data_IF_411573868637
#
_entry.id   IF_411573868637
#
_cell.length_a   1.000
_cell.length_b   1.000
_cell.length_c   1.000
_cell.angle_alpha   90.00
_cell.angle_beta   90.00
_cell.angle_gamma   90.00
#
_symmetry.space_group_name_H-M   'P 1'
#
loop_
_entity.id
_entity.type
_entity.pdbx_description
1 polymer ?
#
# COMPACT_ATOMS: atom_id res chain seq x y z
N UNK A 1 -42.68 -6.20 -32.26
CA UNK A 1 -42.65 -4.31 -32.55
C UNK A 1 -43.35 -3.43 -31.16
N UNK A 2 -42.26 -3.71 -30.25
CA UNK A 2 -43.50 -2.51 -28.73
C UNK A 2 -42.49 -1.42 -29.35
N UNK A 3 -43.27 -0.55 -29.39
CA UNK A 3 -43.26 0.65 -29.03
C UNK A 3 -42.90 1.41 -27.88
N UNK A 4 -41.80 1.30 -27.19
CA UNK A 4 -41.37 2.38 -25.68
C UNK A 4 -41.31 3.64 -26.23
N UNK A 5 -42.50 4.36 -25.76
CA UNK A 5 -42.43 5.61 -25.35
C UNK A 5 -41.12 5.91 -24.67
N UNK A 6 -40.29 6.57 -25.44
CA UNK A 6 -39.40 7.45 -25.03
C UNK A 6 -39.49 8.54 -24.06
N UNK A 7 -39.53 8.36 -22.81
CA UNK A 7 -39.65 9.27 -21.66
C UNK A 7 -39.26 11.13 -22.02
N UNK A 8 -40.16 12.09 -22.49
CA UNK A 8 -39.55 13.03 -22.57
C UNK A 8 -40.08 14.12 -21.13
N UNK A 9 -39.22 14.75 -20.98
CA UNK A 9 -38.81 15.64 -19.97
C UNK A 9 -38.09 16.87 -19.96
N UNK A 10 -39.24 17.95 -19.07
CA UNK A 10 -38.98 19.57 -19.14
C UNK A 10 -37.82 19.60 -18.66
N UNK A 11 -36.82 20.63 -18.17
CA UNK A 11 -35.85 21.17 -17.54
C UNK A 11 -35.96 21.04 -16.19
N UNK A 12 -37.22 21.23 -15.52
CA UNK A 12 -37.63 21.20 -14.35
C UNK A 12 -37.75 19.71 -13.69
N UNK A 13 -38.14 18.95 -14.50
CA UNK A 13 -38.47 17.38 -14.54
C UNK A 13 -37.38 16.69 -14.46
N UNK A 14 -36.35 17.03 -15.32
CA UNK A 14 -35.08 16.35 -15.18
C UNK A 14 -33.88 16.77 -14.02
N UNK A 15 -34.01 17.95 -13.56
CA UNK A 15 -33.91 18.46 -12.01
C UNK A 15 -34.31 17.62 -11.07
N UNK A 16 -35.51 17.48 -11.24
CA UNK A 16 -35.51 16.73 -10.21
C UNK A 16 -35.58 14.99 -10.30
N UNK A 17 -35.29 14.73 -11.09
CA UNK A 17 -34.98 13.40 -11.80
C UNK A 17 -33.68 12.80 -11.52
N UNK A 18 -32.53 13.85 -11.82
CA UNK A 18 -31.32 13.67 -12.35
C UNK A 18 -30.85 13.91 -10.54
N UNK A 19 -31.36 15.28 -9.30
CA UNK A 19 -30.87 14.94 -8.49
C UNK A 19 -30.12 16.56 -8.39
N UNK A 20 -29.85 17.30 -9.85
CA UNK A 20 -28.89 18.53 -9.78
C UNK A 20 -29.84 19.50 -10.05
N UNK A 21 -29.45 20.92 -10.11
CA UNK A 21 -30.33 22.15 -10.15
C UNK A 21 -30.81 22.53 -12.02
N UNK A 22 -31.70 22.94 -11.90
CA UNK A 22 -31.88 23.74 -13.43
C UNK A 22 -30.76 24.25 -13.42
N UNK A 23 -30.12 25.67 -12.73
CA UNK A 23 -28.59 25.93 -12.86
C UNK A 23 -27.78 25.17 -13.46
N UNK A 24 -27.31 24.17 -12.69
CA UNK A 24 -26.08 23.15 -13.36
C UNK A 24 -26.81 22.38 -14.34
N UNK A 25 -27.48 22.06 -14.88
CA UNK A 25 -27.95 21.51 -16.07
C UNK A 25 -27.83 22.43 -16.69
N UNK A 26 -28.32 23.87 -16.99
CA UNK A 26 -27.60 24.90 -17.99
C UNK A 26 -26.15 25.18 -18.11
N UNK A 27 -25.78 25.17 -16.88
CA UNK A 27 -23.60 24.82 -16.40
C UNK A 27 -23.50 23.99 -17.60
N UNK A 28 -24.08 22.98 -17.58
CA UNK A 28 -23.49 21.59 -18.46
C UNK A 28 -23.56 22.00 -19.85
N UNK A 29 -24.40 22.39 -20.41
CA UNK A 29 -25.04 22.52 -21.61
C UNK A 29 -24.24 23.90 -22.15
N UNK A 30 -23.96 24.43 -21.26
CA UNK A 30 -23.19 25.62 -21.91
C UNK A 30 -21.71 25.26 -22.18
N UNK A 31 -21.13 24.36 -20.92
CA UNK A 31 -19.80 23.86 -21.01
C UNK A 31 -19.59 22.32 -22.02
N UNK A 32 -21.33 22.13 -22.79
CA UNK A 32 -21.08 20.66 -23.67
C UNK A 32 -20.84 19.70 -23.81
N UNK A 33 -21.04 19.66 -21.93
CA UNK A 33 -21.26 18.28 -21.48
C UNK A 33 -22.54 17.21 -21.87
N UNK A 34 -24.00 18.30 -22.04
CA UNK A 34 -24.43 17.57 -22.20
C UNK A 34 -25.22 18.21 -23.68
N UNK A 35 -26.04 17.12 -24.21
CA UNK A 35 -26.28 17.37 -25.71
C UNK A 35 -27.46 18.46 -25.73
N UNK A 36 -27.14 18.93 -27.09
CA UNK A 36 -28.27 20.03 -27.07
C UNK A 36 -29.78 18.95 -26.94
N UNK A 37 -30.82 20.10 -26.40
CA UNK A 37 -31.94 19.62 -26.22
C UNK A 37 -32.56 19.74 -27.24
N UNK A 38 -33.72 18.61 -27.74
CA UNK A 38 -34.36 19.39 -28.67
C UNK A 38 -35.32 20.00 -28.62
N UNK A 39 -35.49 20.73 -30.17
CA UNK A 39 -36.51 21.76 -29.38
C UNK A 39 -37.84 21.86 -30.22
N UNK A 40 -39.39 21.46 -29.51
CA UNK A 40 -40.36 21.41 -29.87
C UNK A 40 -41.13 22.43 -29.44
N UNK A 41 -41.34 23.24 -30.49
CA UNK A 41 -42.15 24.97 -30.55
C UNK A 41 -41.54 25.28 -29.61
N UNK A 42 -42.09 26.41 -28.70
CA UNK A 42 -41.46 27.27 -27.83
C UNK A 42 -40.67 26.84 -26.91
N UNK A 43 -40.36 25.16 -26.63
CA UNK A 43 -40.22 25.47 -25.98
C UNK A 43 -38.80 23.86 -25.90
N UNK A 44 -38.03 23.77 -24.97
CA UNK A 44 -36.93 22.73 -25.27
C UNK A 44 -37.67 21.34 -24.56
N UNK A 45 -37.09 20.13 -24.99
CA UNK A 45 -37.69 18.73 -24.78
C UNK A 45 -36.56 18.21 -24.34
N UNK A 46 -36.02 17.36 -23.06
CA UNK A 46 -35.03 16.24 -22.87
C UNK A 46 -35.48 14.73 -22.86
N UNK A 47 -34.72 14.54 -23.24
CA UNK A 47 -34.63 12.66 -23.39
C UNK A 47 -34.33 11.88 -22.26
N UNK A 48 -34.41 10.55 -22.29
CA UNK A 48 -33.76 9.58 -21.11
C UNK A 48 -32.48 10.06 -21.19
N UNK A 49 -31.89 10.06 -22.23
CA UNK A 49 -30.32 9.79 -22.57
C UNK A 49 -29.49 11.18 -21.79
N UNK A 50 -30.58 11.90 -21.79
CA UNK A 50 -29.96 13.50 -20.76
C UNK A 50 -30.24 13.38 -19.72
N UNK A 51 -30.47 12.59 -18.62
CA UNK A 51 -31.31 11.49 -17.72
C UNK A 51 -29.72 10.91 -17.49
N UNK A 52 -29.45 10.20 -17.98
CA UNK A 52 -28.26 8.63 -18.18
C UNK A 52 -26.77 9.73 -17.94
N UNK A 53 -26.88 11.05 -19.10
CA UNK A 53 -25.86 11.41 -18.83
C UNK A 53 -25.06 12.41 -17.75
N UNK A 54 -26.67 12.98 -17.30
CA UNK A 54 -26.98 13.56 -15.74
C UNK A 54 -25.90 12.85 -14.73
N UNK A 55 -26.58 11.59 -14.49
CA UNK A 55 -26.42 10.85 -13.14
C UNK A 55 -25.00 10.41 -13.79
N UNK A 56 -24.27 10.13 -14.71
CA UNK A 56 -23.16 9.45 -14.60
C UNK A 56 -22.01 10.85 -14.42
N UNK A 57 -22.12 11.95 -15.04
CA UNK A 57 -21.82 13.57 -14.67
C UNK A 57 -21.16 13.05 -13.11
N UNK A 58 -22.69 13.08 -12.10
CA UNK A 58 -22.50 12.94 -11.17
C UNK A 58 -21.60 11.52 -10.23
N UNK A 59 -21.58 10.56 -11.14
CA UNK A 59 -20.86 9.42 -10.43
C UNK A 59 -19.04 9.88 -10.69
N UNK A 60 -19.18 10.38 -11.52
CA UNK A 60 -17.65 10.56 -11.52
C UNK A 60 -17.16 11.88 -10.87
N UNK A 61 -18.05 12.76 -10.46
CA UNK A 61 -17.77 13.81 -9.72
C UNK A 61 -17.65 13.50 -8.56
N UNK A 62 -18.36 12.37 -7.63
CA UNK A 62 -18.17 11.80 -6.38
C UNK A 62 -17.33 10.97 -6.53
N UNK A 63 -16.95 10.51 -7.57
CA UNK A 63 -15.37 9.81 -7.39
C UNK A 63 -13.76 10.84 -7.93
N UNK A 64 -14.18 12.08 -7.88
CA UNK A 64 -12.75 13.19 -7.86
C UNK A 64 -12.47 13.64 -8.71
N UNK A 65 -13.58 13.07 -10.26
CA UNK A 65 -12.84 13.86 -11.60
C UNK A 65 -13.59 15.09 -11.53
N UNK A 66 -12.23 15.99 -12.59
CA UNK A 66 -12.76 16.81 -12.78
C UNK A 66 -13.56 17.61 -13.91
N UNK A 67 -14.62 18.23 -14.00
CA UNK A 67 -15.75 18.64 -14.83
C UNK A 67 -14.67 18.58 -16.45
N UNK A 68 -13.44 19.12 -16.33
CA UNK A 68 -12.60 19.02 -17.98
C UNK A 68 -12.25 18.06 -18.42
N UNK A 69 -11.99 16.71 -17.22
CA UNK A 69 -11.70 15.82 -17.48
C UNK A 69 -12.65 14.74 -17.79
N UNK A 70 -13.92 15.02 -17.13
CA UNK A 70 -15.84 14.43 -17.64
C UNK A 70 -16.10 14.78 -19.14
N UNK A 71 -15.46 16.00 -19.51
CA UNK A 71 -16.05 16.71 -20.67
C UNK A 71 -15.22 16.07 -21.77
N UNK A 72 -13.96 15.96 -22.06
CA UNK A 72 -13.12 15.17 -22.80
C UNK A 72 -13.36 13.53 -22.97
N UNK A 73 -13.69 13.10 -21.54
CA UNK A 73 -14.02 12.11 -21.87
C UNK A 73 -15.68 11.80 -22.17
N UNK A 74 -16.58 12.23 -22.33
CA UNK A 74 -17.96 12.23 -22.90
C UNK A 74 -17.98 12.72 -24.38
N UNK A 75 -16.88 13.75 -24.41
CA UNK A 75 -16.44 14.35 -26.32
C UNK A 75 -15.66 12.85 -26.97
N UNK A 76 -14.96 11.81 -25.93
CA UNK A 76 -14.71 10.86 -26.83
C UNK A 76 -15.74 9.86 -27.10
N UNK A 77 -16.72 9.62 -26.26
CA UNK A 77 -17.72 8.90 -26.59
C UNK A 77 -18.94 9.17 -27.61
N UNK A 78 -18.95 10.76 -27.64
CA UNK A 78 -20.31 11.28 -28.84
C UNK A 78 -18.99 11.26 -30.42
N UNK A 79 -18.41 10.87 -30.38
CA UNK A 79 -16.97 10.40 -31.38
C UNK A 79 -17.47 9.36 -31.60
N UNK A 80 -17.68 8.22 -31.15
CA UNK A 80 -18.10 6.69 -30.99
C UNK A 80 -17.25 6.06 -30.70
N UNK A 81 -15.72 6.67 -29.60
CA UNK A 81 -15.00 5.70 -28.34
C UNK A 81 -15.80 5.57 -27.76
N UNK A 82 -16.12 4.02 -27.66
CA UNK A 82 -16.90 3.62 -27.06
C UNK A 82 -16.86 3.66 -24.67
N UNK A 83 -17.05 4.64 -24.08
CA UNK A 83 -17.11 4.51 -22.70
C UNK A 83 -17.56 3.62 -21.87
N UNK A 84 -18.39 2.59 -22.33
CA UNK A 84 -19.37 1.57 -22.25
C UNK A 84 -17.91 0.74 -21.72
N UNK A 85 -16.86 0.27 -22.15
CA UNK A 85 -15.98 -0.44 -21.65
C UNK A 85 -14.75 0.02 -21.67
N UNK A 86 -14.39 1.82 -21.50
CA UNK A 86 -13.83 2.66 -20.64
C UNK A 86 -13.47 2.49 -19.42
N UNK A 87 -14.89 2.91 -19.21
CA UNK A 87 -15.47 3.76 -17.63
C UNK A 87 -15.55 1.96 -16.90
N UNK A 88 -16.10 0.79 -17.76
CA UNK A 88 -15.78 -0.15 -17.19
C UNK A 88 -14.66 -1.37 -16.97
N UNK A 89 -13.62 -0.63 -17.48
CA UNK A 89 -11.94 -0.36 -17.27
C UNK A 89 -11.80 0.23 -16.39
N UNK A 90 -11.98 1.43 -15.93
CA UNK A 90 -11.35 2.57 -15.31
C UNK A 90 -12.07 1.97 -13.68
N UNK A 91 -13.30 1.61 -14.27
CA UNK A 91 -14.08 1.40 -12.59
C UNK A 91 -13.75 -0.01 -12.28
N UNK A 92 -13.31 -0.74 -12.75
CA UNK A 92 -12.59 -2.15 -12.53
C UNK A 92 -10.94 -1.89 -12.05
N UNK A 93 -10.08 -1.42 -13.11
CA UNK A 93 -9.36 -1.08 -11.96
C UNK A 93 -9.27 -0.55 -10.93
N UNK A 94 -10.07 0.61 -10.92
CA UNK A 94 -10.12 1.51 -9.42
C UNK A 94 -10.82 0.39 -9.02
N UNK A 95 -11.40 -0.77 -8.56
CA UNK A 95 -12.22 -1.53 -7.99
C UNK A 95 -11.51 -2.16 -7.02
N UNK A 96 -11.98 -2.43 -5.79
CA UNK A 96 -11.06 -2.44 -4.73
C UNK A 96 -10.11 -4.37 -5.02
N UNK A 97 -9.12 -4.17 -5.10
CA UNK A 97 -8.20 -5.25 -5.39
C UNK A 97 -8.14 -6.34 -4.01
N UNK A 98 -8.72 -5.92 -2.79
CA UNK A 98 -9.02 -7.10 -1.97
C UNK A 98 -10.53 -7.31 -2.04
N UNK A 99 -11.41 -8.24 -1.42
CA UNK A 99 -12.47 -8.55 -1.40
C UNK A 99 -12.67 -7.93 0.04
N UNK A 100 -11.90 -7.11 1.01
CA UNK A 100 -12.28 -6.55 1.99
C UNK A 100 -12.93 -5.49 2.10
N UNK A 101 -14.13 -5.31 2.81
CA UNK A 101 -15.20 -4.90 3.37
C UNK A 101 -14.66 -4.06 4.59
N UNK A 102 -14.21 -2.49 3.77
CA UNK A 102 -13.94 -1.22 4.58
C UNK A 102 -14.55 -1.36 5.91
N UNK A 103 -14.34 -1.29 7.24
CA UNK A 103 -15.41 -1.24 8.52
C UNK A 103 -15.11 0.23 8.95
N UNK A 104 -15.83 0.59 10.02
CA UNK A 104 -15.97 1.44 10.47
C UNK A 104 -15.54 1.35 12.65
N UNK A 105 -14.81 2.18 12.67
CA UNK A 105 -14.72 2.00 14.00
C UNK A 105 -14.40 3.45 14.57
N UNK A 106 -14.82 3.41 16.18
CA UNK A 106 -14.66 4.62 17.23
C UNK A 106 -13.21 4.67 17.43
N UNK A 107 -13.44 6.31 18.17
CA UNK A 107 -11.95 6.93 19.10
C UNK A 107 -11.83 5.51 19.69
N UNK A 108 -13.02 5.27 21.17
CA UNK A 108 -12.89 4.68 21.95
C UNK A 108 -12.18 3.34 21.59
N UNK A 109 -12.82 2.45 21.00
CA UNK A 109 -12.57 0.87 20.76
C UNK A 109 -11.05 0.75 19.83
N UNK A 110 -10.71 1.53 19.14
CA UNK A 110 -9.43 1.89 18.49
C UNK A 110 -8.35 2.40 19.99
N UNK A 111 -8.59 3.25 21.12
CA UNK A 111 -7.48 3.56 22.30
C UNK A 111 -7.75 1.98 22.67
N UNK A 112 -9.21 1.39 23.27
CA UNK A 112 -8.80 0.21 23.65
C UNK A 112 -7.89 -0.97 23.28
N UNK A 113 -7.92 -1.08 21.95
CA UNK A 113 -7.06 -2.09 20.81
C UNK A 113 -5.76 -1.97 21.00
N UNK A 114 -5.33 -0.42 21.07
CA UNK A 114 -4.33 -0.05 21.53
C UNK A 114 -3.98 0.48 23.07
N UNK A 115 -4.24 -0.07 23.97
CA UNK A 115 -4.02 0.05 25.56
C UNK A 115 -4.58 1.17 26.36
N UNK A 116 -5.73 1.28 25.67
CA UNK A 116 -6.37 1.96 26.65
C UNK A 116 -6.19 3.36 26.89
N UNK A 117 -5.24 4.22 26.30
CA UNK A 117 -4.84 5.71 26.58
C UNK A 117 -4.81 6.21 24.91
N UNK A 118 -5.05 7.31 24.86
CA UNK A 118 -5.33 8.30 23.87
C UNK A 118 -4.44 8.69 23.10
N UNK A 119 -4.16 8.38 21.94
CA UNK A 119 -2.38 8.60 21.29
C UNK A 119 -2.82 9.59 19.92
N UNK A 120 -3.20 10.81 19.68
CA UNK A 120 -3.59 11.62 18.90
C UNK A 120 -2.31 11.78 17.82
N UNK A 121 -1.35 11.22 17.80
CA UNK A 121 0.05 11.68 17.33
C UNK A 121 -0.19 9.96 16.22
N UNK A 122 0.17 8.83 17.04
CA UNK A 122 -0.47 7.78 16.42
C UNK A 122 -1.67 8.06 15.43
N UNK A 123 -2.73 8.32 15.55
CA UNK A 123 -3.93 8.36 14.81
C UNK A 123 -3.84 9.31 13.80
N UNK A 124 -3.17 10.40 13.87
CA UNK A 124 -2.82 11.39 13.25
C UNK A 124 -1.79 10.53 11.42
N UNK A 125 -0.62 9.58 11.99
CA UNK A 125 0.09 8.82 11.68
C UNK A 125 -0.70 7.91 10.60
N UNK A 126 -1.86 7.57 11.64
CA UNK A 126 -2.53 6.08 10.69
C UNK A 126 -3.43 6.70 9.88
N UNK A 127 -3.63 8.01 9.90
CA UNK A 127 -4.52 8.68 8.68
C UNK A 127 -3.91 9.55 7.44
N UNK A 128 -2.41 9.47 7.78
CA UNK A 128 -1.72 10.03 6.58
C UNK A 128 -0.37 8.75 5.88
N UNK A 129 -1.00 7.48 6.58
CA UNK A 129 -0.99 6.33 5.93
C UNK A 129 -1.89 5.43 5.81
N UNK A 130 -3.35 6.29 5.59
CA UNK A 130 -4.56 5.99 5.10
C UNK A 130 -5.18 4.19 5.81
N UNK A 131 -4.31 4.40 6.93
CA UNK A 131 -4.80 3.27 7.70
C UNK A 131 -6.22 3.14 8.01
N UNK A 132 -6.55 4.75 8.56
CA UNK A 132 -7.53 4.83 9.48
C UNK A 132 -8.05 6.25 8.13
N UNK A 133 -9.05 6.48 7.66
CA UNK A 133 -9.55 7.58 7.42
C UNK A 133 -10.86 8.57 8.30
N UNK A 134 -10.34 9.95 8.28
CA UNK A 134 -11.83 10.62 9.03
C UNK A 134 -12.93 10.34 8.13
N UNK A 135 -13.81 10.23 9.06
CA UNK A 135 -15.22 10.11 8.40
C UNK A 135 -16.04 11.56 8.01
N UNK A 136 -16.15 12.72 7.09
CA UNK A 136 -16.88 14.04 7.20
C UNK A 136 -17.64 14.30 8.20
N UNK A 137 -17.80 14.83 9.30
CA UNK A 137 -18.70 15.09 10.27
C UNK A 137 -18.49 14.56 11.88
N UNK A 138 -18.03 13.54 12.02
CA UNK A 138 -18.26 12.72 12.59
C UNK A 138 -16.83 12.37 12.99
N UNK A 139 -16.34 13.69 14.13
CA UNK A 139 -14.27 13.26 14.43
C UNK A 139 -14.09 12.08 15.36
N UNK A 140 -14.88 11.42 15.86
CA UNK A 140 -14.86 10.19 16.80
C UNK A 140 -15.32 8.90 15.77
N UNK A 141 -15.55 8.90 14.68
CA UNK A 141 -15.20 7.90 14.19
C UNK A 141 -14.11 7.78 12.76
N UNK A 142 -13.98 6.51 12.54
CA UNK A 142 -12.70 6.46 11.51
C UNK A 142 -13.42 5.32 10.38
N UNK A 143 -12.90 5.49 9.27
CA UNK A 143 -13.00 4.12 8.31
C UNK A 143 -11.81 3.43 8.68
N UNK A 144 -11.77 2.58 8.17
CA UNK A 144 -10.74 1.46 8.12
C UNK A 144 -10.47 0.72 7.23
N UNK A 145 -9.87 1.14 5.44
CA UNK A 145 -9.94 0.16 4.79
C UNK A 145 -9.45 -0.90 4.78
N UNK A 146 -8.84 -1.05 5.43
CA UNK A 146 -8.64 -2.87 5.61
C UNK A 146 -8.60 -3.45 7.45
N UNK A 147 -9.37 -4.05 7.47
CA UNK A 147 -9.46 -4.19 8.65
C UNK A 147 -8.71 -5.15 9.24
N UNK A 148 -8.00 -6.43 8.50
CA UNK A 148 -7.10 -6.85 8.83
C UNK A 148 -5.78 -6.04 9.06
N UNK A 149 -5.39 -5.67 7.81
CA UNK A 149 -4.14 -4.49 8.27
C UNK A 149 -4.22 -3.69 9.86
N UNK A 150 -5.11 -3.22 10.03
CA UNK A 150 -5.63 -2.88 11.75
C UNK A 150 -5.71 -3.83 12.88
N UNK A 151 -5.93 -5.19 12.49
CA UNK A 151 -6.18 -6.30 13.17
C UNK A 151 -4.68 -7.14 13.41
N UNK A 152 -3.73 -6.91 12.51
CA UNK A 152 -2.30 -7.24 12.73
C UNK A 152 -1.69 -5.99 13.63
N UNK A 153 -1.83 -4.88 12.77
CA UNK A 153 -1.31 -3.68 14.11
C UNK A 153 -1.29 -3.94 15.26
N UNK A 154 -2.29 -4.61 15.71
CA UNK A 154 -3.54 -4.30 17.38
C UNK A 154 -2.61 -5.55 17.81
N UNK A 155 -2.49 -6.58 17.26
CA UNK A 155 -1.78 -8.12 17.18
C UNK A 155 -0.53 -7.74 18.11
N UNK A 156 0.72 -7.07 17.12
CA UNK A 156 2.04 -7.09 17.41
C UNK A 156 2.27 -5.78 18.34
N UNK A 157 1.02 -4.82 18.40
CA UNK A 157 1.45 -3.80 19.65
C UNK A 157 1.19 -4.90 20.81
N UNK A 158 0.16 -5.32 21.35
CA UNK A 158 0.13 -6.69 21.95
C UNK A 158 1.22 -7.39 22.54
N UNK A 159 2.02 -7.84 21.41
CA UNK A 159 2.93 -8.69 21.44
C UNK A 159 4.18 -7.47 22.17
N UNK A 160 3.54 -5.99 22.32
CA UNK A 160 5.13 -5.51 22.44
C UNK A 160 5.39 -4.64 21.90
N UNK A 161 5.93 -4.40 20.05
CA UNK A 161 6.57 -3.84 19.52
C UNK A 161 5.91 -2.24 19.65
N UNK A 162 6.88 -1.53 19.86
CA UNK A 162 6.44 0.00 19.45
C UNK A 162 5.56 0.37 18.41
N UNK A 163 4.52 1.21 18.52
CA UNK A 163 3.52 1.76 17.41
C UNK A 163 4.45 2.48 16.29
N UNK A 164 5.53 3.29 16.63
CA UNK A 164 6.25 3.74 15.47
C UNK A 164 6.72 2.84 14.71
N UNK A 165 7.60 1.68 15.30
CA UNK A 165 8.20 0.51 14.53
C UNK A 165 7.22 0.04 13.67
N UNK A 166 5.90 -0.60 14.03
CA UNK A 166 4.85 -0.76 13.25
C UNK A 166 4.66 -0.21 12.27
N UNK A 167 4.63 1.69 12.23
CA UNK A 167 4.18 2.24 11.52
C UNK A 167 5.10 3.06 10.42
N UNK A 168 6.20 2.48 11.13
CA UNK A 168 7.67 2.70 10.18
C UNK A 168 7.96 1.83 9.38
N UNK A 169 7.81 0.21 9.76
CA UNK A 169 7.93 -0.91 8.53
C UNK A 169 6.74 -0.91 7.92
N UNK A 170 6.08 -0.40 8.09
CA UNK A 170 4.40 -0.07 7.19
C UNK A 170 4.86 0.91 6.15
N UNK A 171 4.98 2.00 6.38
CA UNK A 171 5.56 2.53 5.15
C UNK A 171 6.99 2.31 4.49
N UNK A 172 7.49 1.46 4.87
CA UNK A 172 9.10 0.95 4.05
C UNK A 172 8.46 -0.10 3.11
N UNK A 173 7.31 -0.81 3.77
CA UNK A 173 6.78 -2.04 3.25
C UNK A 173 5.79 -1.27 2.02
N UNK A 174 5.51 -0.51 2.17
CA UNK A 174 4.52 -0.07 1.19
C UNK A 174 5.24 0.62 -0.18
N UNK A 175 6.52 1.11 -0.09
CA UNK A 175 6.83 1.72 -0.78
C UNK A 175 7.56 0.57 -1.72
N UNK A 176 7.71 -0.41 -1.13
CA UNK A 176 8.41 -1.84 -1.92
C UNK A 176 7.19 -2.59 -2.77
N UNK A 177 6.03 -2.26 -2.08
CA UNK A 177 5.15 -3.05 -2.72
C UNK A 177 4.49 -1.79 -3.92
N UNK A 178 4.57 -0.53 -3.68
CA UNK A 178 4.16 0.33 -5.07
C UNK A 178 4.92 0.01 -6.08
N UNK A 179 6.16 -0.29 -5.72
CA UNK A 179 7.28 -0.43 -6.73
C UNK A 179 7.12 -1.50 -7.37
N UNK A 180 6.62 -3.03 -6.67
CA UNK A 180 6.26 -4.29 -7.26
C UNK A 180 5.19 -3.59 -8.42
N UNK A 181 4.18 -2.93 -7.60
CA UNK A 181 2.71 -2.81 -7.98
C UNK A 181 3.00 -2.00 -10.08
N UNK A 182 4.29 -1.39 -9.92
CA UNK A 182 4.43 -0.42 -10.85
C UNK A 182 4.76 -1.35 -11.91
N UNK A 183 5.76 -2.53 -11.71
CA UNK A 183 6.52 -3.62 -12.69
C UNK A 183 5.63 -4.35 -12.93
N UNK A 184 4.52 -4.29 -12.37
CA UNK A 184 3.54 -5.47 -12.72
C UNK A 184 2.56 -4.97 -13.72
N UNK A 185 1.96 -3.86 -13.68
CA UNK A 185 1.03 -3.09 -14.50
C UNK A 185 2.62 -2.28 -15.73
N UNK A 186 3.73 -2.03 -15.63
CA UNK A 186 4.31 -2.00 -16.90
C UNK A 186 4.38 -3.46 -17.86
N UNK A 187 4.59 -4.71 -17.37
CA UNK A 187 4.83 -5.79 -17.38
C UNK A 187 3.21 -6.04 -18.18
N UNK A 188 1.94 -5.61 -17.72
CA UNK A 188 0.84 -5.74 -18.14
C UNK A 188 0.23 -5.50 -19.44
N UNK A 189 0.90 -3.45 -19.26
CA UNK A 189 0.63 -3.14 -20.53
C UNK A 189 1.75 -3.21 -21.78
N UNK A 190 2.60 -4.05 -21.39
CA UNK A 190 3.72 -4.41 -22.34
C UNK A 190 2.88 -5.80 -22.70
N UNK A 191 2.82 -6.39 -22.35
CA UNK A 191 2.39 -8.03 -22.95
C UNK A 191 1.06 -8.40 -23.25
N UNK A 192 0.27 -7.44 -22.17
CA UNK A 192 -1.39 -7.66 -21.88
C UNK A 192 -2.21 -6.42 -22.90
N UNK A 193 -1.74 -5.60 -22.91
CA UNK A 193 -2.48 -4.26 -23.30
C UNK A 193 -1.88 -3.97 -25.07
N UNK A 194 -0.81 -4.00 -24.78
CA UNK A 194 0.00 -3.49 -26.26
C UNK A 194 -0.90 -4.22 -27.29
N UNK A 195 -1.85 -5.42 -27.33
CA UNK A 195 -2.78 -6.21 -28.26
C UNK A 195 -3.94 -5.50 -28.80
N UNK A 196 -4.60 -4.62 -27.56
CA UNK A 196 -6.01 -4.12 -27.53
C UNK A 196 -5.47 -2.63 -28.01
N UNK A 197 -4.65 -1.61 -27.77
CA UNK A 197 -3.86 -0.24 -27.15
C UNK A 197 -3.53 -0.09 -28.59
N UNK A 198 -3.63 -1.03 -29.75
CA UNK A 198 -3.09 -0.33 -31.63
C UNK A 198 -3.41 0.84 -31.75
N UNK A 199 -2.88 1.43 -32.82
CA UNK A 199 -3.25 2.46 -33.58
C UNK A 199 -4.41 3.08 -33.82
N UNK A 200 -5.24 2.00 -33.37
CA UNK A 200 -7.06 2.68 -33.61
C UNK A 200 -7.87 2.61 -32.00
N UNK A 201 -8.38 3.73 -31.53
CA UNK A 201 -8.94 3.78 -30.60
C UNK A 201 -9.65 2.26 -29.87
N UNK A 202 -10.09 1.65 -28.82
CA UNK A 202 -10.56 0.31 -28.75
C UNK A 202 -11.75 0.73 -28.54
N UNK A 203 -12.89 -0.06 -29.63
CA UNK A 203 -14.04 -0.78 -29.36
C UNK A 203 -14.40 -0.79 -27.72
N UNK A 204 -15.84 -0.64 -27.37
CA UNK A 204 -16.32 -0.98 -26.23
C UNK A 204 -15.83 -2.20 -26.27
N UNK A 205 -15.99 -3.33 -27.31
CA UNK A 205 -15.40 -4.81 -27.31
C UNK A 205 -14.08 -5.33 -26.54
N UNK A 206 -13.12 -4.18 -26.88
CA UNK A 206 -11.95 -4.26 -26.69
C UNK A 206 -11.59 -4.50 -25.47
N UNK A 207 -12.53 -2.95 -24.67
CA UNK A 207 -12.24 -2.22 -23.58
C UNK A 207 -13.48 -3.27 -22.51
N UNK A 208 -14.15 -4.30 -22.86
CA UNK A 208 -14.80 -4.78 -21.83
C UNK A 208 -13.62 -6.22 -21.94
N UNK A 209 -13.34 -7.05 -22.82
CA UNK A 209 -12.42 -7.80 -22.97
C UNK A 209 -10.73 -7.24 -21.89
N UNK A 210 -10.80 -6.14 -22.17
CA UNK A 210 -9.44 -5.56 -21.45
C UNK A 210 -10.04 -5.92 -19.86
N UNK A 211 -11.17 -5.64 -19.29
CA UNK A 211 -11.67 -5.24 -18.36
C UNK A 211 -11.41 -6.95 -17.59
N UNK A 212 -12.11 -8.04 -18.96
CA UNK A 212 -12.29 -9.16 -18.15
C UNK A 212 -10.79 -10.07 -17.97
N UNK A 213 -9.77 -9.40 -18.47
CA UNK A 213 -8.40 -9.80 -18.37
C UNK A 213 -7.58 -9.43 -17.12
N UNK A 214 -8.43 -7.76 -16.50
CA UNK A 214 -7.88 -7.29 -15.52
C UNK A 214 -8.49 -8.20 -14.02
N UNK A 215 -9.97 -8.31 -14.36
CA UNK A 215 -10.35 -9.02 -13.18
C UNK A 215 -9.70 -10.61 -13.09
N UNK A 216 -9.33 -11.10 -14.34
CA UNK A 216 -8.55 -12.69 -14.29
C UNK A 216 -7.11 -12.68 -13.78
N UNK A 217 -6.08 -11.71 -14.06
CA UNK A 217 -5.46 -11.11 -13.84
C UNK A 217 -4.61 -10.91 -11.97
N UNK A 218 -5.67 -9.86 -11.71
CA UNK A 218 -5.50 -9.80 -9.88
C UNK A 218 -5.33 -10.67 -9.05
N UNK A 219 -6.14 -12.39 -9.12
CA UNK A 219 -6.02 -13.18 -8.31
C UNK A 219 -4.12 -13.37 -9.14
N UNK A 220 -4.03 -14.09 -9.63
CA UNK A 220 -2.80 -14.37 -10.25
C UNK A 220 -1.46 -13.58 -9.76
N UNK A 221 -1.57 -12.20 -9.79
CA UNK A 221 -0.86 -11.85 -9.22
C UNK A 221 -0.59 -11.52 -7.37
N UNK A 222 -1.88 -11.49 -7.03
CA UNK A 222 -1.80 -11.86 -5.82
C UNK A 222 -1.20 -13.03 -5.41
N UNK A 223 -1.66 -14.20 -6.14
CA UNK A 223 -0.66 -15.55 -5.50
C UNK A 223 0.63 -16.08 -5.68
N UNK A 224 1.08 -14.64 -6.60
CA UNK A 224 2.46 -14.91 -7.08
C UNK A 224 3.54 -13.81 -5.70
N UNK A 225 2.76 -13.04 -5.66
CA UNK A 225 3.30 -12.34 -4.67
C UNK A 225 2.85 -12.60 -3.23
N UNK A 226 2.13 -13.70 -3.12
CA UNK A 226 2.25 -14.14 -1.39
C UNK A 226 2.97 -15.75 -1.91
N UNK A 227 3.66 -15.99 -2.82
CA UNK A 227 4.37 -17.53 -2.81
C UNK A 227 5.47 -16.86 -2.86
N UNK A 228 5.99 -15.62 -3.57
CA UNK A 228 7.02 -14.78 -3.58
C UNK A 228 7.84 -14.51 -2.00
N UNK A 229 6.45 -13.76 -1.24
CA UNK A 229 6.67 -13.36 -0.20
C UNK A 229 7.63 -14.76 0.69
N UNK A 230 6.03 -16.24 1.10
CA UNK A 230 6.69 -17.24 1.67
C UNK A 230 8.23 -18.00 1.41
N UNK A 231 8.44 -17.41 0.17
CA UNK A 231 9.83 -17.75 -0.29
C UNK A 231 10.58 -16.74 0.32
N UNK A 232 10.59 -15.51 -0.19
CA UNK A 232 11.94 -14.49 0.77
C UNK A 232 11.74 -15.45 2.10
N UNK A 233 10.33 -14.85 2.96
CA UNK A 233 10.55 -15.30 4.14
C UNK A 233 10.97 -16.42 4.62
N UNK A 234 11.36 -17.75 4.26
CA UNK A 234 11.59 -18.90 4.15
C UNK A 234 12.94 -18.77 4.14
N UNK A 235 13.56 -17.65 3.19
CA UNK A 235 15.02 -17.65 2.59
C UNK A 235 15.95 -16.73 4.23
N UNK A 236 14.96 -15.70 4.17
CA UNK A 236 15.35 -15.07 4.90
C UNK A 236 15.25 -15.25 7.21
N UNK A 237 14.55 -16.22 7.14
CA UNK A 237 14.17 -16.83 8.70
C UNK A 237 15.27 -17.87 8.40
N UNK A 238 15.47 -18.56 7.98
CA UNK A 238 16.48 -19.16 7.65
C UNK A 238 17.89 -18.83 7.85
N UNK A 239 18.05 -17.92 7.26
CA UNK A 239 19.81 -16.86 7.20
C UNK A 239 19.84 -16.23 9.00
N UNK A 240 18.68 -15.87 9.38
CA UNK A 240 18.49 -15.29 10.61
C UNK A 240 18.44 -16.11 11.68
N UNK A 241 17.97 -17.28 11.73
CA UNK A 241 18.37 -18.61 12.31
C UNK A 241 19.68 -18.40 13.02
N UNK A 242 20.26 -19.35 11.45
CA UNK A 242 21.71 -19.53 11.52
C UNK A 242 23.10 -18.55 11.82
N UNK A 243 22.19 -16.82 11.69
CA UNK A 243 23.51 -16.44 12.68
C UNK A 243 22.98 -16.44 13.69
N UNK A 244 21.98 -16.08 14.98
CA UNK A 244 21.88 -16.14 15.89
C UNK A 244 21.73 -17.46 16.55
N UNK A 245 21.47 -18.70 16.10
CA UNK A 245 22.00 -19.98 16.54
C UNK A 245 24.19 -19.86 16.34
N UNK A 246 24.55 -19.61 15.14
CA UNK A 246 25.99 -19.41 14.68
C UNK A 246 26.67 -18.63 15.73
N UNK A 247 25.71 -17.34 16.04
CA UNK A 247 26.22 -16.31 16.88
C UNK A 247 26.14 -17.30 18.64
N UNK A 248 25.95 -17.88 18.89
CA UNK A 248 25.47 -18.57 19.98
C UNK A 248 25.99 -20.24 19.76
N UNK A 249 26.46 -20.36 18.78
CA UNK A 249 27.04 -22.36 18.84
C UNK A 249 27.69 -22.46 17.82
N UNK A 250 28.68 -21.95 17.36
CA UNK A 250 29.86 -22.64 16.62
C UNK A 250 30.55 -23.13 17.86
N UNK A 251 31.07 -24.75 17.81
CA UNK A 251 31.55 -25.24 18.48
C UNK A 251 32.91 -24.18 18.61
N UNK A 252 33.15 -23.28 19.64
CA UNK A 252 34.14 -22.69 20.38
C UNK A 252 35.37 -23.79 20.30
N UNK A 253 36.33 -24.09 20.30
CA UNK A 253 37.49 -24.34 20.52
C UNK A 253 37.57 -24.43 22.00
N UNK A 254 37.25 -25.83 22.60
CA UNK A 254 37.07 -25.92 24.16
C UNK A 254 38.46 -26.14 24.80
N UNK A 255 40.00 -26.51 23.74
CA UNK A 255 41.03 -26.75 23.62
C UNK A 255 41.35 -25.65 23.18
N UNK A 256 43.22 -25.55 23.93
CA UNK A 256 44.28 -24.47 23.48
C UNK A 256 44.56 -23.93 22.21
N UNK A 257 43.74 -23.19 21.38
CA UNK A 257 44.10 -22.31 20.25
C UNK A 257 45.60 -21.84 20.07
N UNK A 258 46.43 -22.73 19.14
CA UNK A 258 47.85 -22.04 18.88
C UNK A 258 48.12 -20.96 18.67
N UNK A 259 49.33 -20.16 19.07
CA UNK A 259 49.30 -18.69 19.06
C UNK A 259 50.49 -18.37 18.09
N UNK A 260 51.14 -17.52 17.43
CA UNK A 260 52.43 -17.48 17.15
C UNK A 260 52.55 -16.40 17.39
N UNK A 261 53.89 -16.60 18.20
CA UNK A 261 54.35 -15.30 19.32
C UNK A 261 56.08 -15.33 18.48
N UNK A 262 56.02 -14.01 18.28
CA UNK A 262 58.07 -13.86 18.04
C UNK A 262 58.75 -14.65 18.96
N UNK A 263 59.76 -15.34 17.93
CA UNK A 263 60.71 -15.98 18.86
C UNK A 263 61.68 -15.41 19.79
N UNK A 264 62.07 -13.98 19.08
CA UNK A 264 62.58 -12.98 20.26
C UNK A 264 61.78 -12.76 21.90
N UNK A 265 60.58 -13.26 21.62
CA UNK A 265 59.66 -12.65 22.93
C UNK A 265 59.71 -14.05 23.88
N UNK A 266 59.59 -14.94 22.51
CA UNK A 266 59.39 -16.73 23.27
C UNK A 266 60.44 -16.45 24.04
N UNK A 267 61.91 -16.36 23.85
CA UNK A 267 63.67 -16.30 24.13
C UNK A 267 63.47 -15.54 25.64
N UNK A 268 62.93 -14.13 25.27
CA UNK A 268 62.78 -13.84 26.67
C UNK A 268 62.11 -13.66 27.99
N UNK A 269 60.92 -14.65 27.68
CA UNK A 269 60.40 -15.38 28.58
C UNK A 269 61.11 -16.37 28.95
N UNK A 270 61.55 -17.41 28.37
CA UNK A 270 62.16 -18.15 28.92
C UNK A 270 63.26 -18.01 29.30
N UNK A 271 64.43 -16.91 29.38
CA UNK A 271 65.30 -16.53 30.00
C UNK A 271 64.79 -15.44 31.48
N UNK A 272 63.45 -15.57 31.80
CA UNK A 272 63.12 -14.32 32.94
C UNK A 272 61.95 -15.78 33.97
N UNK A 273 61.78 -17.53 33.27
CA UNK A 273 60.93 -17.89 34.05
C UNK A 273 61.43 -19.35 33.99
N UNK A 274 62.58 -19.29 32.76
CA UNK A 274 62.84 -20.89 32.56
C UNK A 274 61.81 -21.79 31.37
N UNK A 275 62.54 -22.41 30.47
CA UNK A 275 61.91 -22.88 29.40
C UNK A 275 60.75 -23.81 29.94
N UNK A 276 60.10 -24.98 30.72
CA UNK A 276 59.36 -25.22 31.52
C UNK A 276 58.04 -24.23 32.27
N UNK A 277 58.25 -22.89 32.47
CA UNK A 277 57.06 -22.19 32.87
C UNK A 277 56.78 -21.29 32.06
N UNK A 278 57.10 -21.24 31.07
CA UNK A 278 56.92 -19.95 29.89
C UNK A 278 55.26 -19.84 29.62
N UNK A 279 54.81 -21.24 29.46
CA UNK A 279 53.13 -21.24 29.02
C UNK A 279 51.95 -20.58 30.33
N UNK A 280 52.62 -20.95 31.01
CA UNK A 280 52.32 -20.56 32.60
C UNK A 280 51.98 -19.04 32.70
N UNK A 281 53.20 -18.59 32.30
CA UNK A 281 54.29 -17.29 32.42
C UNK A 281 52.78 -16.33 31.63
N UNK A 282 53.14 -16.98 30.14
CA UNK A 282 52.48 -16.20 28.79
C UNK A 282 50.88 -16.36 29.48
N UNK A 283 50.27 -17.04 29.86
CA UNK A 283 49.09 -17.36 30.92
C UNK A 283 48.34 -16.42 31.59
N UNK A 284 49.79 -16.23 32.79
CA UNK A 284 49.04 -14.89 33.72
C UNK A 284 49.23 -13.75 33.60
N UNK A 285 50.32 -13.65 33.13
CA UNK A 285 50.42 -12.36 32.08
C UNK A 285 49.17 -11.57 31.39
N UNK A 286 48.40 -12.21 30.57
CA UNK A 286 47.92 -12.15 29.57
C UNK A 286 46.50 -11.82 30.46
N UNK A 287 45.91 -13.06 31.13
CA UNK A 287 44.58 -12.96 31.83
C UNK A 287 45.06 -11.61 33.30
N UNK A 288 45.96 -11.29 33.51
CA UNK A 288 46.21 -10.13 34.04
C UNK A 288 46.04 -8.79 33.59
N UNK A 289 46.38 -8.99 32.15
CA UNK A 289 46.24 -7.52 31.43
C UNK A 289 44.70 -7.37 30.73
N UNK A 290 43.91 -8.35 30.65
CA UNK A 290 42.37 -8.50 30.10
C UNK A 290 42.25 -8.56 31.09
N UNK A 291 41.67 -8.80 32.40
CA UNK A 291 41.38 -8.03 33.82
C UNK A 291 41.54 -6.38 33.80
N UNK A 292 42.45 -6.18 33.33
CA UNK A 292 42.84 -4.45 33.89
C UNK A 292 42.30 -3.98 33.08
N UNK A 293 42.05 -4.53 31.62
CA UNK A 293 40.89 -3.61 30.60
C UNK A 293 39.60 -3.92 30.87
N UNK A 294 39.24 -5.10 31.18
CA UNK A 294 37.66 -5.28 31.69
C UNK A 294 37.34 -4.38 32.79
N UNK A 295 38.26 -4.16 33.70
CA UNK A 295 38.04 -2.84 34.62
C UNK A 295 37.85 -1.54 34.38
N UNK A 296 38.80 -0.91 33.10
CA UNK A 296 38.89 0.26 32.37
C UNK A 296 37.78 0.69 31.87
N UNK A 297 36.97 -0.46 31.28
CA UNK A 297 35.81 -0.68 30.29
C UNK A 297 34.67 -0.34 31.01
N UNK A 298 34.83 -0.93 32.10
CA UNK A 298 33.30 -0.84 33.45
C UNK A 298 33.49 0.28 34.04
N UNK A 299 34.36 0.88 34.51
CA UNK A 299 34.34 2.33 35.14
C UNK A 299 34.16 3.25 34.18
N UNK A 300 34.69 3.38 32.81
CA UNK A 300 34.53 4.62 31.76
C UNK A 300 32.76 4.21 31.04
N UNK A 301 31.75 3.23 31.45
CA UNK A 301 30.51 2.98 31.17
C UNK A 301 29.48 3.55 32.39
N UNK A 302 30.31 3.48 33.73
CA UNK A 302 29.35 4.28 34.91
C UNK A 302 29.33 5.98 34.48
N UNK A 303 30.32 6.53 34.12
CA UNK A 303 30.40 7.56 34.04
C UNK A 303 29.24 8.82 33.20
N UNK A 304 28.31 7.96 31.77
CA UNK A 304 27.26 8.49 31.10
C UNK A 304 25.80 8.32 31.77
#
# INVERSE_FOLDING_TARGET
MSDQAVAEYRIEDLAHHSGATVRTIRAYQDRGLLPKPERRGRSNVYRDTHLARLRQIADLLDRGYTLASIKELLEAWDAGRGLGGVLGLVAEVHGPWTDEEAARISREELNERFGGLPDDDAVSEACDLGVLERVPGRPDQFLVPSPQELAVAAELYAAGVPLVAITGHLRELRGQVEHIASRFLEFTTEHVFARYLGQVPPTDADAAEAATMVRRLRPLAQQTVDAELARAMRLFATRHLQRHLGAAGGPQPTGPSPVALPAGTVRAVQELVGAEHVAEFVRAATERELQARTMNDLARRGDR
#
